data_IF_766372766197
#
_entry.id   IF_766372766197
#
_cell.length_a   1.000
_cell.length_b   1.000
_cell.length_c   1.000
_cell.angle_alpha   90.00
_cell.angle_beta   90.00
_cell.angle_gamma   90.00
#
_symmetry.space_group_name_H-M   'P 1'
#
loop_
_entity.id
_entity.type
_entity.pdbx_description
1 polymer ?
#
# COMPACT_ATOMS: atom_id res chain seq x y z
N UNK A 1 -31.21 -5.66 -10.91
CA UNK A 1 -30.99 -4.86 -10.07
C UNK A 1 -30.66 -3.42 -10.29
N UNK A 2 -30.66 -2.46 -8.62
CA UNK A 2 -30.41 -1.71 -9.22
C UNK A 2 -28.92 -0.90 -9.05
N UNK A 3 -28.88 0.08 -10.07
CA UNK A 3 -27.49 1.04 -10.88
C UNK A 3 -27.17 1.54 -9.98
N UNK A 4 -27.13 1.39 -7.99
CA UNK A 4 -26.71 1.86 -7.08
C UNK A 4 -25.21 1.48 -7.38
N UNK A 5 -24.55 2.31 -6.00
CA UNK A 5 -23.13 1.55 -5.35
C UNK A 5 -23.19 0.10 -5.19
N UNK A 6 -24.25 -0.01 -3.80
CA UNK A 6 -24.13 -1.05 -3.59
C UNK A 6 -25.45 -2.35 -4.19
N UNK A 7 -25.64 -2.25 -5.32
CA UNK A 7 -26.44 -2.64 -6.01
C UNK A 7 -27.53 -3.04 -5.23
N UNK A 8 -28.21 -2.20 -4.21
CA UNK A 8 -29.18 -2.59 -3.62
C UNK A 8 -30.06 -0.63 -4.00
N UNK A 9 -31.51 -1.38 -3.45
CA UNK A 9 -32.04 0.33 -3.29
C UNK A 9 -31.41 1.35 -2.58
N UNK A 10 -30.99 2.52 -3.04
CA UNK A 10 -30.29 3.53 -2.29
C UNK A 10 -31.45 4.80 -2.02
N UNK A 11 -31.58 5.25 -1.19
CA UNK A 11 -32.30 6.77 -0.69
C UNK A 11 -31.10 7.67 -0.66
N UNK A 12 -31.35 8.60 -1.46
CA UNK A 12 -30.16 9.90 -0.75
C UNK A 12 -30.84 11.13 -0.71
N UNK A 13 -30.57 11.47 0.53
CA UNK A 13 -30.87 13.21 0.68
C UNK A 13 -30.31 14.25 0.86
N UNK A 14 -30.41 14.83 0.06
CA UNK A 14 -29.47 15.86 -0.11
C UNK A 14 -29.77 17.45 0.60
N UNK A 15 -28.91 18.12 0.98
CA UNK A 15 -29.33 19.41 2.44
C UNK A 15 -28.24 20.37 1.91
N UNK A 16 -28.07 21.77 1.97
CA UNK A 16 -27.29 22.18 2.22
C UNK A 16 -26.19 22.06 3.08
N UNK A 17 -24.84 22.27 2.32
CA UNK A 17 -23.80 21.97 3.10
C UNK A 17 -23.19 23.13 4.05
N UNK A 18 -23.42 22.09 5.40
CA UNK A 18 -23.27 22.75 6.25
C UNK A 18 -22.94 21.44 7.67
N UNK A 19 -21.75 21.29 8.68
CA UNK A 19 -21.63 20.20 9.37
C UNK A 19 -22.69 20.06 10.59
N UNK A 20 -23.43 21.17 10.89
CA UNK A 20 -24.58 21.24 11.74
C UNK A 20 -25.77 20.48 11.53
N UNK A 21 -26.23 21.20 9.87
CA UNK A 21 -27.44 20.34 9.20
C UNK A 21 -27.26 19.19 8.47
N UNK A 22 -26.28 18.58 8.47
CA UNK A 22 -25.88 17.37 8.57
C UNK A 22 -26.14 16.35 9.55
N UNK A 23 -24.97 16.71 10.64
CA UNK A 23 -25.46 16.22 11.86
C UNK A 23 -27.14 16.42 12.80
N UNK A 24 -27.76 17.37 12.37
CA UNK A 24 -28.92 17.29 13.26
C UNK A 24 -30.50 16.08 12.06
N UNK A 25 -29.74 15.47 10.59
CA UNK A 25 -30.26 15.48 9.63
C UNK A 25 -29.90 13.92 9.97
N UNK A 26 -28.60 13.30 10.43
CA UNK A 26 -27.87 12.51 10.60
C UNK A 26 -28.84 11.81 12.42
N UNK A 27 -28.41 12.86 13.08
CA UNK A 27 -29.50 12.71 14.39
C UNK A 27 -31.37 12.27 14.12
N UNK A 28 -31.77 12.74 13.05
CA UNK A 28 -33.00 12.62 12.94
C UNK A 28 -33.60 10.85 12.53
N UNK A 29 -32.07 10.52 11.57
CA UNK A 29 -32.13 9.31 11.16
C UNK A 29 -32.05 8.28 12.51
N UNK A 30 -31.35 8.11 12.88
CA UNK A 30 -30.91 7.79 13.96
C UNK A 30 -31.94 7.50 15.54
N UNK A 31 -33.13 8.53 15.18
CA UNK A 31 -34.21 8.69 16.37
C UNK A 31 -34.98 7.72 15.62
N UNK A 32 -34.76 8.02 13.93
CA UNK A 32 -36.13 6.72 13.58
C UNK A 32 -35.74 5.55 13.22
N UNK A 33 -34.80 4.98 13.91
CA UNK A 33 -34.14 3.94 13.49
C UNK A 33 -33.18 3.37 12.99
N UNK A 34 -32.82 3.97 12.30
CA UNK A 34 -31.61 3.66 10.97
C UNK A 34 -30.23 4.03 11.70
N UNK A 35 -29.48 2.98 11.98
CA UNK A 35 -28.31 2.89 12.16
C UNK A 35 -27.52 3.08 11.13
N UNK A 36 -26.35 3.93 12.01
CA UNK A 36 -25.19 3.91 11.37
C UNK A 36 -24.19 2.92 10.33
N UNK A 37 -23.69 3.43 9.45
CA UNK A 37 -23.04 2.33 8.42
C UNK A 37 -21.49 2.73 9.35
N UNK A 38 -21.25 1.29 9.18
CA UNK A 38 -19.38 1.01 9.63
C UNK A 38 -18.59 1.17 8.54
N UNK A 39 -17.46 1.86 8.74
CA UNK A 39 -16.63 1.88 7.80
C UNK A 39 -16.08 1.06 7.22
N UNK A 40 -16.07 1.36 5.39
CA UNK A 40 -15.84 0.38 4.87
C UNK A 40 -17.15 -0.41 3.85
N UNK A 41 -18.26 -0.27 5.06
CA UNK A 41 -19.64 -0.76 4.89
C UNK A 41 -20.08 -1.32 3.16
N UNK A 42 -20.37 0.40 2.74
CA UNK A 42 -20.36 0.71 1.29
C UNK A 42 -20.20 -0.78 0.63
N UNK A 43 -18.73 -0.50 0.36
CA UNK A 43 -17.55 -1.11 -0.47
C UNK A 43 -17.93 -2.70 -0.34
N UNK A 44 -18.37 -3.15 1.09
CA UNK A 44 -18.07 -4.58 1.35
C UNK A 44 -19.60 -5.18 0.77
N UNK A 45 -20.63 -4.50 1.28
CA UNK A 45 -22.00 -4.68 0.21
C UNK A 45 -21.83 -4.50 -1.30
N UNK A 46 -21.28 -3.74 -1.85
CA UNK A 46 -21.12 -3.85 -3.42
C UNK A 46 -20.44 -5.18 -3.88
N UNK A 47 -19.60 -5.34 -2.73
CA UNK A 47 -18.28 -6.68 -2.80
C UNK A 47 -19.29 -8.12 -3.09
N UNK A 48 -20.57 -8.10 -1.80
CA UNK A 48 -21.23 -9.27 -1.34
C UNK A 48 -22.27 -9.60 -2.46
N UNK A 49 -22.65 -8.40 -3.22
CA UNK A 49 -23.94 -8.01 -4.13
C UNK A 49 -23.09 -8.48 -5.73
N UNK A 50 -21.77 -8.72 -5.68
CA UNK A 50 -21.16 -9.05 -6.97
C UNK A 50 -21.04 -7.65 -7.80
N UNK A 51 -20.70 -6.44 -7.38
CA UNK A 51 -20.77 -5.52 -8.55
C UNK A 51 -19.70 -5.38 -8.67
N UNK A 52 -18.15 -5.35 -7.76
CA UNK A 52 -16.90 -5.24 -7.76
C UNK A 52 -16.51 -6.60 -7.16
N UNK A 53 -15.19 -7.06 -7.49
CA UNK A 53 -14.45 -8.05 -7.24
C UNK A 53 -13.68 -7.48 -5.73
N UNK A 54 -12.70 -8.33 -5.26
CA UNK A 54 -12.02 -8.03 -3.94
C UNK A 54 -10.96 -6.91 -4.37
N UNK A 55 -10.13 -7.57 -5.31
CA UNK A 55 -9.09 -6.42 -5.78
C UNK A 55 -9.52 -4.81 -6.31
N UNK A 56 -10.88 -4.89 -6.82
CA UNK A 56 -11.26 -3.78 -6.41
C UNK A 56 -12.10 -2.99 -5.41
N UNK A 57 -12.45 -3.94 -4.64
CA UNK A 57 -12.58 -3.39 -3.33
C UNK A 57 -11.44 -3.03 -2.47
N UNK A 58 -10.69 -3.40 -2.16
CA UNK A 58 -9.15 -3.16 -1.53
C UNK A 58 -8.86 -1.83 -2.18
N UNK A 59 -9.08 -1.74 -3.47
CA UNK A 59 -7.99 -0.36 -4.27
C UNK A 59 -9.37 0.84 -3.90
N UNK A 60 -10.38 0.48 -3.32
CA UNK A 60 -11.59 1.91 -3.05
C UNK A 60 -10.20 2.70 -2.12
N UNK A 61 -10.19 1.63 -0.64
CA UNK A 61 -9.10 2.43 0.22
C UNK A 61 -7.62 2.65 -0.17
N UNK A 62 -7.30 2.09 -1.17
CA UNK A 62 -5.55 2.46 -1.77
C UNK A 62 -6.06 4.06 -2.34
N UNK A 63 -6.55 4.24 -2.99
CA UNK A 63 -7.04 5.07 -3.87
C UNK A 63 -7.20 6.46 -2.62
N UNK A 64 -8.23 6.11 -1.13
CA UNK A 64 -8.38 6.99 -0.54
C UNK A 64 -6.93 7.78 0.55
N UNK A 65 -6.02 6.35 0.74
CA UNK A 65 -4.83 6.39 1.33
C UNK A 65 -3.37 6.82 0.20
N UNK A 66 -3.85 6.93 -0.64
CA UNK A 66 -3.09 7.36 -1.80
C UNK A 66 -1.94 9.00 -1.63
N UNK A 67 -0.77 8.51 -1.46
CA UNK A 67 0.40 9.77 -1.17
C UNK A 67 1.21 10.09 -2.30
N UNK A 68 0.65 9.79 -3.50
CA UNK A 68 1.21 9.73 -4.63
C UNK A 68 0.44 10.02 -5.87
N UNK A 69 0.61 10.55 -6.82
CA UNK A 69 -0.01 11.16 -8.02
C UNK A 69 0.28 9.35 -8.65
N UNK A 70 1.20 8.75 -8.39
CA UNK A 70 1.60 7.59 -9.12
C UNK A 70 0.83 6.43 -8.21
N UNK A 71 0.93 6.21 -6.89
CA UNK A 71 0.24 5.37 -6.15
C UNK A 71 -1.14 5.67 -6.81
N UNK A 72 -2.10 6.79 -6.90
CA UNK A 72 -3.11 7.02 -7.27
C UNK A 72 -3.59 6.25 -8.32
N UNK A 73 -2.77 6.77 -9.45
CA UNK A 73 -3.20 6.26 -10.91
C UNK A 73 -3.10 4.57 -11.06
N UNK A 74 -1.87 4.03 -10.30
CA UNK A 74 -1.85 2.46 -10.10
C UNK A 74 -3.39 2.20 -9.34
N UNK A 75 -4.07 2.94 -8.09
CA UNK A 75 -4.97 2.08 -7.36
C UNK A 75 -6.55 2.74 -8.46
N UNK A 76 -6.47 3.48 -8.92
CA UNK A 76 -7.42 3.83 -10.09
C UNK A 76 -7.62 3.03 -11.16
N UNK A 77 -6.71 2.14 -11.96
CA UNK A 77 -6.15 1.11 -12.68
C UNK A 77 -6.98 -0.23 -12.09
N UNK A 78 -6.61 -0.35 -10.62
CA UNK A 78 -7.05 -1.62 -10.18
C UNK A 78 -8.55 -1.12 -10.01
N UNK A 79 -8.83 -0.41 -9.28
CA UNK A 79 -10.46 0.17 -9.10
C UNK A 79 -11.32 -0.46 -10.65
N UNK A 80 -10.38 0.35 -11.93
CA UNK A 80 -11.07 -0.52 -13.03
C UNK A 80 -11.38 -1.58 -13.28
N UNK A 81 -10.61 -2.58 -12.53
CA UNK A 81 -10.63 -4.00 -13.22
C UNK A 81 -9.46 -4.63 -13.84
N UNK A 82 -8.36 -3.64 -13.91
CA UNK A 82 -7.45 -4.18 -14.97
C UNK A 82 -7.29 -5.90 -14.54
N UNK A 83 -7.06 -5.94 -13.93
CA UNK A 83 -6.62 -7.23 -12.79
C UNK A 83 -7.37 -8.56 -13.35
N UNK A 84 -9.14 -8.24 -13.08
CA UNK A 84 -10.21 -8.85 -13.06
C UNK A 84 -10.05 -9.59 -14.93
N UNK A 85 -9.81 -8.36 -15.59
CA UNK A 85 -9.75 -8.60 -17.07
C UNK A 85 -8.65 -9.71 -17.60
N UNK A 86 -7.57 -9.36 -16.88
CA UNK A 86 -6.28 -10.32 -17.31
C UNK A 86 -6.36 -11.69 -16.50
N UNK A 87 -6.84 -11.92 -15.56
CA UNK A 87 -7.01 -13.00 -14.93
C UNK A 87 -8.36 -14.12 -15.32
N UNK A 88 -9.68 -13.27 -15.93
CA UNK A 88 -10.51 -13.49 -16.75
C UNK A 88 -9.70 -14.42 -17.93
N UNK A 89 -8.73 -13.28 -18.77
CA UNK A 89 -8.57 -13.85 -20.11
C UNK A 89 -7.85 -15.51 -20.00
N UNK A 90 -6.75 -15.59 -18.55
CA UNK A 90 -6.29 -16.57 -18.36
C UNK A 90 -7.21 -18.12 -18.02
N UNK A 91 -8.20 -17.56 -17.35
CA UNK A 91 -9.32 -18.33 -16.96
C UNK A 91 -10.19 -19.31 -18.40
N UNK A 92 -10.34 -18.29 -19.19
CA UNK A 92 -11.06 -18.88 -20.41
C UNK A 92 -10.15 -19.67 -21.42
N UNK A 93 -8.69 -19.43 -21.27
CA UNK A 93 -7.61 -20.36 -21.89
C UNK A 93 -8.03 -21.65 -21.32
N UNK A 94 -7.85 -21.68 -20.24
CA UNK A 94 -7.91 -23.23 -19.47
C UNK A 94 -9.11 -23.93 -19.51
N UNK A 95 -10.56 -22.91 -19.39
CA UNK A 95 -11.66 -23.33 -19.40
C UNK A 95 -12.12 -23.92 -20.87
N UNK A 96 -11.46 -23.25 -22.06
CA UNK A 96 -11.08 -23.75 -23.61
C UNK A 96 -10.86 -25.32 -23.30
N UNK A 97 -9.10 -25.26 -22.50
CA UNK A 97 -8.34 -26.50 -23.08
C UNK A 97 -9.35 -27.90 -22.16
N UNK A 98 -10.08 -27.34 -21.21
CA UNK A 98 -10.48 -28.69 -20.10
C UNK A 98 -11.87 -28.61 -21.24
N UNK A 99 -12.53 -28.24 -21.50
CA UNK A 99 -13.88 -28.42 -22.97
C UNK A 99 -13.79 -29.01 -23.86
N UNK A 100 -11.91 -28.66 -24.39
CA UNK A 100 -11.38 -29.67 -25.31
C UNK A 100 -11.11 -30.87 -24.63
N UNK A 101 -11.11 -30.86 -23.49
CA UNK A 101 -10.27 -32.58 -23.04
C UNK A 101 -11.62 -33.45 -22.76
N UNK A 102 -12.49 -32.71 -22.19
CA UNK A 102 -13.96 -33.28 -22.06
C UNK A 102 -14.88 -34.01 -23.08
N UNK A 103 -14.80 -32.83 -24.22
CA UNK A 103 -15.12 -33.52 -25.18
C UNK A 103 -14.88 -34.64 -25.76
N UNK A 104 -13.47 -34.44 -25.63
CA UNK A 104 -12.61 -35.69 -26.36
C UNK A 104 -12.41 -37.27 -25.47
N UNK A 105 -12.87 -36.65 -24.30
CA UNK A 105 -13.26 -38.09 -23.54
C UNK A 105 -14.59 -38.37 -23.74
N UNK A 106 -15.38 -37.62 -23.86
CA UNK A 106 -17.35 -38.06 -24.70
C UNK A 106 -17.49 -38.90 -25.75
N UNK A 107 -16.54 -38.44 -26.83
CA UNK A 107 -17.00 -38.49 -28.12
C UNK A 107 -15.05 -38.90 -28.50
N UNK A 108 -14.07 -40.13 -28.49
CA UNK A 108 -13.25 -40.31 -28.62
C UNK A 108 -13.17 -40.70 -30.24
N UNK A 109 -14.09 -40.94 -30.91
CA UNK A 109 -14.29 -41.27 -32.33
C UNK A 109 -14.01 -40.43 -33.09
N UNK A 110 -14.22 -38.88 -32.97
CA UNK A 110 -14.24 -37.79 -33.39
C UNK A 110 -13.12 -36.84 -33.26
N UNK A 111 -13.11 -36.74 -31.87
CA UNK A 111 -12.00 -36.18 -31.27
C UNK A 111 -10.92 -36.57 -30.99
N UNK A 112 -9.86 -36.47 -31.23
CA UNK A 112 -8.00 -37.03 -30.45
C UNK A 112 -7.55 -36.15 -30.00
N UNK A 113 -7.49 -36.55 -28.69
CA UNK A 113 -6.25 -35.97 -28.30
C UNK A 113 -4.69 -36.11 -28.24
N UNK A 114 -4.35 -36.73 -29.66
CA UNK A 114 -3.05 -36.94 -30.40
C UNK A 114 -2.45 -35.20 -30.44
N UNK A 115 -1.37 -35.09 -29.96
CA UNK A 115 -0.35 -33.91 -29.64
C UNK A 115 -1.05 -32.57 -28.98
N UNK A 116 -2.43 -33.49 -28.27
CA UNK A 116 -2.74 -32.04 -27.86
C UNK A 116 -2.03 -31.20 -26.25
N UNK A 117 -1.18 -32.16 -25.91
CA UNK A 117 -0.81 -32.30 -24.77
C UNK A 117 -0.26 -31.00 -24.42
N UNK A 118 0.64 -31.22 -26.13
CA UNK A 118 1.81 -29.90 -26.19
C UNK A 118 1.24 -28.56 -26.76
N UNK A 119 0.18 -28.37 -27.32
CA UNK A 119 -0.87 -27.50 -27.18
C UNK A 119 -1.17 -27.00 -25.53
N UNK A 120 -1.36 -27.98 -24.68
CA UNK A 120 -2.00 -27.36 -23.15
C UNK A 120 -0.65 -26.24 -22.92
N UNK A 121 0.49 -27.43 -22.90
CA UNK A 121 2.02 -27.53 -22.23
C UNK A 121 2.32 -25.88 -22.57
N UNK A 122 2.17 -25.42 -24.02
CA UNK A 122 2.26 -24.38 -24.08
C UNK A 122 1.44 -23.30 -24.14
N UNK A 123 -0.03 -23.20 -23.57
CA UNK A 123 -0.68 -22.56 -23.09
C UNK A 123 -0.40 -22.41 -21.67
N UNK A 124 -0.26 -23.12 -20.90
CA UNK A 124 0.39 -22.85 -19.88
C UNK A 124 2.08 -22.72 -19.42
N UNK A 125 3.15 -22.61 -20.45
CA UNK A 125 3.86 -21.81 -20.48
C UNK A 125 3.65 -20.30 -20.57
N UNK A 126 2.59 -19.92 -21.73
CA UNK A 126 2.51 -18.36 -21.84
C UNK A 126 1.89 -18.03 -20.58
N UNK A 127 0.59 -18.79 -19.96
CA UNK A 127 -0.09 -18.22 -18.57
C UNK A 127 1.25 -18.42 -17.65
N UNK A 128 2.29 -18.76 -17.45
CA UNK A 128 3.31 -18.67 -16.63
C UNK A 128 3.99 -17.65 -16.93
N UNK A 129 4.42 -16.97 -17.67
CA UNK A 129 4.85 -16.39 -18.48
C UNK A 129 3.91 -14.67 -17.83
N UNK A 130 3.04 -14.59 -18.07
CA UNK A 130 1.61 -13.45 -17.76
C UNK A 130 1.96 -13.36 -16.47
N UNK A 131 1.78 -14.71 -15.62
CA UNK A 131 1.40 -14.23 -14.30
C UNK A 131 2.68 -13.70 -13.65
N UNK A 132 4.22 -14.44 -14.13
CA UNK A 132 5.34 -13.72 -13.78
C UNK A 132 5.51 -11.86 -13.84
N UNK A 133 5.30 -11.76 -15.14
CA UNK A 133 5.32 -10.53 -15.67
C UNK A 133 4.31 -9.50 -14.49
N UNK A 134 2.92 -10.31 -14.00
CA UNK A 134 2.00 -9.45 -13.07
C UNK A 134 2.84 -9.08 -11.63
N UNK A 135 3.18 -10.65 -11.46
CA UNK A 135 4.25 -10.63 -10.04
C UNK A 135 5.36 -9.42 -9.96
N UNK A 136 6.01 -9.55 -11.27
CA UNK A 136 7.20 -8.51 -11.17
C UNK A 136 6.53 -7.00 -11.10
N UNK A 137 5.68 -7.15 -11.43
CA UNK A 137 4.75 -5.16 -11.58
C UNK A 137 3.87 -4.98 -10.47
N UNK A 138 3.19 -6.05 -9.63
CA UNK A 138 3.46 -6.33 -8.07
C UNK A 138 4.17 -5.57 -6.97
N UNK A 139 5.47 -5.97 -7.35
CA UNK A 139 6.63 -5.76 -6.45
C UNK A 139 7.01 -4.27 -6.47
N UNK A 140 6.96 -3.96 -7.77
CA UNK A 140 7.01 -2.02 -8.26
C UNK A 140 5.71 -1.47 -7.53
N UNK A 141 5.00 -1.67 -7.48
CA UNK A 141 3.82 -1.22 -6.85
C UNK A 141 3.71 -1.17 -5.56
N UNK A 142 4.11 -2.66 -4.70
CA UNK A 142 4.48 -2.26 -3.61
C UNK A 142 5.59 -1.50 -2.90
N UNK A 143 6.50 -1.07 -3.60
CA UNK A 143 7.54 0.27 -3.36
C UNK A 143 6.83 1.56 -3.43
N UNK A 144 5.71 1.61 -4.60
CA UNK A 144 5.39 3.13 -4.88
C UNK A 144 3.84 3.38 -4.02
N UNK A 145 3.03 2.67 -3.89
CA UNK A 145 2.57 2.48 -2.63
C UNK A 145 3.12 3.00 -0.94
N UNK A 146 4.18 1.44 -0.58
CA UNK A 146 4.27 1.58 0.60
C UNK A 146 5.95 2.35 1.15
N UNK A 147 6.48 2.79 -0.36
CA UNK A 147 7.33 3.85 0.15
C UNK A 147 8.89 2.05 0.25
N UNK A 148 10.11 2.91 0.73
CA UNK A 148 11.15 2.11 0.78
C UNK A 148 11.63 2.14 2.41
N UNK A 149 11.62 1.39 3.14
CA UNK A 149 11.84 1.48 4.57
C UNK A 149 13.14 1.44 4.46
N UNK A 150 13.81 2.58 5.21
CA UNK A 150 15.48 2.71 5.06
C UNK A 150 15.90 2.92 6.77
N UNK A 151 16.62 2.25 7.27
CA UNK A 151 16.93 2.48 8.95
C UNK A 151 18.48 3.33 8.19
N UNK A 152 18.77 4.42 9.42
CA UNK A 152 20.27 5.01 9.47
C UNK A 152 20.85 4.51 10.87
N UNK A 153 22.26 3.84 10.77
CA UNK A 153 22.84 3.21 11.72
C UNK A 153 24.17 4.15 11.95
N UNK A 154 24.49 3.93 13.02
CA UNK A 154 25.95 4.66 13.16
C UNK A 154 26.27 4.39 14.46
N UNK A 155 27.45 5.22 14.85
CA UNK A 155 27.86 5.40 16.33
C UNK A 155 27.36 6.29 16.97
N UNK A 156 26.90 6.80 18.26
CA UNK A 156 26.29 7.99 18.81
C UNK A 156 27.34 9.58 18.18
N UNK A 157 26.65 10.77 17.97
CA UNK A 157 27.37 11.38 17.20
C UNK A 157 28.09 11.25 16.13
N UNK A 158 27.93 10.49 14.81
CA UNK A 158 28.63 10.69 13.94
C UNK A 158 27.61 10.98 13.17
N UNK A 159 26.52 11.98 13.23
CA UNK A 159 26.72 13.33 12.44
C UNK A 159 24.83 12.72 11.75
N UNK A 160 24.33 11.60 12.06
CA UNK A 160 22.74 11.47 11.97
C UNK A 160 21.58 12.19 12.55
N UNK A 161 21.85 13.19 13.54
CA UNK A 161 21.09 14.24 13.66
C UNK A 161 21.45 15.46 12.29
N UNK A 162 22.62 15.31 12.51
CA UNK A 162 23.39 16.67 11.03
C UNK A 162 22.52 15.85 9.92
N UNK A 163 22.41 14.96 9.56
CA UNK A 163 22.12 14.51 7.84
C UNK A 163 20.41 14.15 8.07
N UNK A 164 19.64 13.92 9.23
CA UNK A 164 18.49 14.22 9.35
C UNK A 164 18.20 15.58 8.97
N UNK A 165 18.69 16.51 9.85
CA UNK A 165 18.63 17.90 9.97
C UNK A 165 18.93 18.81 8.84
N UNK A 166 19.47 18.26 8.06
CA UNK A 166 20.03 18.88 6.67
C UNK A 166 18.30 18.36 5.61
N UNK A 167 18.38 17.09 5.70
CA UNK A 167 16.98 17.04 4.71
C UNK A 167 15.59 17.78 5.24
N UNK A 168 15.52 17.93 6.88
CA UNK A 168 14.65 18.91 7.39
C UNK A 168 14.25 20.01 6.94
N UNK A 169 15.69 21.01 6.70
CA UNK A 169 16.15 22.27 6.51
C UNK A 169 15.90 22.73 5.05
N UNK A 170 15.68 21.53 3.78
CA UNK A 170 15.42 21.78 2.63
C UNK A 170 14.56 22.89 2.55
N UNK A 171 13.95 23.87 1.68
CA UNK A 171 13.17 25.07 1.78
C UNK A 171 11.76 24.69 1.91
N UNK A 172 11.80 23.22 0.91
CA UNK A 172 10.33 22.33 0.77
C UNK A 172 9.66 21.38 1.42
N UNK A 173 10.71 21.58 2.71
CA UNK A 173 9.85 20.67 3.99
C UNK A 173 8.64 21.22 4.75
N UNK A 174 7.72 20.42 4.44
CA UNK A 174 6.35 20.31 5.37
C UNK A 174 6.33 19.36 6.04
N UNK A 175 6.54 19.76 7.77
CA UNK A 175 6.16 18.60 8.82
C UNK A 175 5.05 18.82 8.66
N UNK A 176 4.00 17.83 9.13
CA UNK A 176 2.83 17.62 9.58
C UNK A 176 2.64 16.70 10.65
N UNK A 177 2.26 17.81 11.84
CA UNK A 177 2.18 16.22 13.30
C UNK A 177 1.02 15.36 13.03
N UNK A 178 0.80 14.70 12.88
CA UNK A 178 -0.14 13.45 12.93
C UNK A 178 -0.93 13.25 14.68
N UNK A 179 -2.16 14.14 14.79
CA UNK A 179 -2.77 13.95 15.65
C UNK A 179 -3.12 12.42 16.03
N UNK A 180 -3.01 11.38 16.84
CA UNK A 180 -3.95 10.83 17.11
C UNK A 180 -2.71 9.27 17.62
N UNK A 181 -1.49 9.21 17.70
CA UNK A 181 -0.71 8.38 18.40
C UNK A 181 -0.55 8.39 19.88
N UNK A 182 -0.99 7.84 20.92
CA UNK A 182 -0.59 7.79 22.34
C UNK A 182 0.39 7.07 22.55
N UNK A 183 1.36 8.06 23.13
CA UNK A 183 3.04 7.56 24.09
C UNK A 183 3.89 6.53 23.55
N UNK A 184 4.41 6.67 22.56
CA UNK A 184 5.79 6.94 22.96
C UNK A 184 6.66 6.18 21.63
N UNK A 185 6.23 7.10 20.88
CA UNK A 185 7.15 6.64 19.36
C UNK A 185 6.52 8.48 18.79
N UNK A 186 7.90 9.21 18.39
CA UNK A 186 7.68 10.12 17.88
C UNK A 186 8.36 10.46 16.49
N UNK A 187 7.07 9.99 15.73
CA UNK A 187 7.13 9.71 14.01
C UNK A 187 6.74 10.98 13.72
N UNK A 188 7.56 11.56 13.19
CA UNK A 188 7.26 12.54 12.25
C UNK A 188 7.23 12.35 10.52
N UNK A 189 6.33 13.11 10.10
CA UNK A 189 6.43 12.76 8.66
C UNK A 189 6.66 13.98 7.83
N UNK A 190 7.40 13.80 7.00
CA UNK A 190 8.52 15.40 6.21
C UNK A 190 7.80 15.10 5.04
N UNK A 191 7.64 15.76 3.92
CA UNK A 191 7.41 16.11 2.81
C UNK A 191 8.62 17.04 2.02
N UNK A 192 9.19 15.99 0.93
CA UNK A 192 10.18 16.36 0.18
C UNK A 192 9.79 16.37 -0.98
N UNK A 193 9.84 17.61 -1.67
CA UNK A 193 9.26 17.43 -3.45
C UNK A 193 7.77 16.55 -3.54
N UNK A 194 8.30 15.50 -4.12
CA UNK A 194 7.02 14.41 -3.65
C UNK A 194 7.09 13.17 -3.30
N UNK A 195 8.18 13.42 -2.60
CA UNK A 195 8.65 11.99 -1.75
C UNK A 195 8.23 12.28 0.12
N UNK A 196 7.56 11.30 0.14
CA UNK A 196 7.24 11.50 1.73
C UNK A 196 8.25 10.45 2.63
N UNK A 197 8.62 11.12 3.61
CA UNK A 197 9.31 10.74 4.53
C UNK A 197 8.69 10.45 6.02
N UNK A 198 8.93 9.04 6.55
CA UNK A 198 8.27 8.93 7.79
C UNK A 198 9.96 8.82 8.78
N UNK A 199 9.59 9.33 9.66
CA UNK A 199 11.10 9.62 10.42
C UNK A 199 10.70 9.10 12.21
N UNK A 200 11.04 7.69 12.34
CA UNK A 200 10.41 6.74 12.93
C UNK A 200 11.82 7.33 14.63
N UNK A 201 11.21 7.19 15.40
CA UNK A 201 12.17 7.72 16.78
C UNK A 201 13.23 8.90 16.76
N UNK A 202 12.54 9.71 16.53
CA UNK A 202 13.21 11.19 16.39
C UNK A 202 13.40 11.79 17.55
N UNK A 203 13.41 10.84 18.93
CA UNK A 203 13.36 11.27 20.10
C UNK A 203 14.97 11.34 20.65
N UNK A 204 15.92 10.95 19.66
CA UNK A 204 16.99 11.55 19.79
C UNK A 204 17.35 12.83 19.38
N UNK A 205 16.77 13.30 18.73
CA UNK A 205 17.17 14.52 17.68
C UNK A 205 16.79 15.81 18.21
N UNK A 206 15.76 15.77 19.32
CA UNK A 206 15.63 16.58 19.56
C UNK A 206 16.08 17.04 21.63
N UNK A 207 16.43 16.41 22.27
CA UNK A 207 16.76 16.24 23.51
C UNK A 207 18.16 15.45 24.35
N UNK A 208 19.30 16.74 24.40
CA UNK A 208 20.72 16.29 25.03
C UNK A 208 20.22 16.54 26.79
N UNK A 209 19.64 15.24 27.16
CA UNK A 209 19.20 15.37 28.89
C UNK A 209 19.45 14.15 29.20
N UNK A 210 20.62 13.75 29.96
CA UNK A 210 20.94 12.81 31.40
C UNK A 210 20.15 11.48 31.03
N UNK A 211 20.21 10.25 30.87
CA UNK A 211 19.72 9.20 30.99
C UNK A 211 20.16 8.11 30.86
N UNK A 212 20.53 7.13 32.01
CA UNK A 212 21.38 6.47 33.16
C UNK A 212 21.45 4.96 32.11
N UNK A 213 21.92 4.27 32.13
CA UNK A 213 22.37 2.56 32.19
C UNK A 213 21.34 1.53 31.22
N UNK A 214 19.64 2.06 31.79
CA UNK A 214 19.37 1.01 31.32
C UNK A 214 18.19 1.43 30.02
N UNK A 215 18.56 2.53 29.83
CA UNK A 215 18.02 2.62 28.59
C UNK A 215 18.75 2.76 27.27
N UNK A 216 20.08 2.14 27.07
CA UNK A 216 21.10 1.22 26.03
C UNK A 216 20.51 0.48 25.59
N UNK A 217 20.26 -0.70 26.72
CA UNK A 217 19.51 -2.21 26.57
C UNK A 217 18.02 -2.12 25.36
N UNK A 218 17.39 -0.79 25.62
CA UNK A 218 15.84 -1.21 24.61
C UNK A 218 16.32 -0.10 23.59
N UNK A 219 17.17 0.83 23.70
CA UNK A 219 17.55 1.44 22.76
C UNK A 219 18.29 0.32 21.16
N UNK A 220 19.48 -0.59 21.34
CA UNK A 220 20.10 -1.55 20.99
C UNK A 220 18.61 -2.39 20.53
N UNK A 221 18.05 -3.00 21.48
CA UNK A 221 16.74 -3.98 20.71
C UNK A 221 15.73 -3.29 19.89
N UNK A 222 15.74 -2.07 19.91
CA UNK A 222 14.75 -1.26 19.11
C UNK A 222 15.34 -1.26 18.04
N UNK A 223 16.59 -0.82 17.99
CA UNK A 223 17.49 -1.08 16.30
C UNK A 223 17.75 -2.44 15.45
N UNK A 224 17.75 -3.54 16.85
CA UNK A 224 17.51 -4.70 16.10
C UNK A 224 16.20 -4.86 15.34
N UNK A 225 15.34 -4.47 16.02
CA UNK A 225 13.92 -4.52 15.26
C UNK A 225 13.77 -3.42 13.62
N UNK A 226 14.15 -2.97 14.00
CA UNK A 226 13.93 -1.34 12.80
C UNK A 226 15.00 -2.25 11.74
N UNK A 227 15.95 -2.43 11.85
CA UNK A 227 17.01 -3.34 11.29
C UNK A 227 16.16 -4.54 10.40
N UNK A 228 15.48 -5.68 11.14
CA UNK A 228 14.83 -6.69 10.55
C UNK A 228 13.62 -6.45 9.46
N UNK A 229 13.01 -5.41 9.49
CA UNK A 229 12.02 -4.33 8.96
C UNK A 229 12.64 -3.70 7.66
N UNK A 230 14.09 -3.15 7.89
CA UNK A 230 14.12 -2.41 6.95
C UNK A 230 14.52 -2.63 5.43
N UNK A 231 14.27 -2.32 4.30
CA UNK A 231 14.59 -2.74 2.54
C UNK A 231 16.11 -2.22 3.03
N UNK A 232 16.39 -1.33 3.19
CA UNK A 232 17.77 -0.40 3.11
C UNK A 232 17.92 0.00 4.47
N UNK A 233 19.39 -0.65 4.43
CA UNK A 233 20.05 -0.41 5.57
C UNK A 233 21.52 0.87 5.23
N UNK A 234 20.80 2.05 5.94
CA UNK A 234 22.38 2.94 5.75
C UNK A 234 23.24 2.90 6.73
N UNK A 235 24.41 2.79 6.76
CA UNK A 235 25.38 3.09 7.93
C UNK A 235 25.92 4.39 7.47
N UNK A 236 26.10 5.37 8.55
CA UNK A 236 27.00 6.34 8.77
C UNK A 236 28.34 6.28 9.90
N UNK A 237 29.22 5.72 9.45
CA UNK A 237 30.56 6.35 10.28
C UNK A 237 31.86 7.76 9.86
N UNK A 238 31.53 7.83 11.01
CA UNK A 238 33.36 9.51 10.40
C UNK A 238 34.12 8.61 10.00
N UNK A 239 34.87 8.12 9.04
CA UNK A 239 36.57 8.34 9.15
C UNK A 239 36.95 9.56 9.38
N UNK A 240 38.42 10.29 10.19
CA UNK A 240 38.51 10.78 10.60
C UNK A 240 38.52 11.96 9.41
N UNK A 241 38.15 13.39 9.31
CA UNK A 241 38.04 14.11 8.02
C UNK A 241 39.86 14.27 7.78
N UNK A 242 39.59 13.42 6.41
CA UNK A 242 40.79 14.00 5.34
C UNK A 242 41.43 15.06 5.32
N UNK A 243 42.53 15.60 6.18
CA UNK A 243 43.20 16.74 6.17
C UNK A 243 43.48 17.02 4.58
N UNK A 244 42.86 18.05 4.01
CA UNK A 244 42.93 18.24 2.49
C UNK A 244 44.38 19.03 2.60
N UNK A 245 45.37 18.27 2.48
CA UNK A 245 46.78 18.34 2.30
C UNK A 245 47.02 19.66 1.28
N UNK A 246 46.63 21.28 1.73
CA UNK A 246 47.10 22.54 0.91
C UNK A 246 48.39 21.86 0.28
N UNK A 247 48.47 21.78 -1.05
CA UNK A 247 49.76 21.44 -2.13
C UNK A 247 49.84 23.34 -2.20
N UNK A 248 51.32 23.43 -1.78
CA UNK A 248 51.73 24.83 -1.91
C UNK A 248 52.12 24.81 -3.16
#
# INVERSE_FOLDING_TARGET
APKSYTMEDVVEVQCHGGSFVCQILLEHFVKEGVRIAQPGEFTKRAFLNGRIDLSQAESVMDVIQSDSELALHNSLNQLRGDIKVEVEKMREVLLTDIAFVEAALDDPEHLSLDGYVDTILDHARQLLEQVEHLLKNSENGKIIKEGIQTVIVGKPNVGKSSFLNCILREDRAIVTDIAGTTRDTLEEEVRIGTTRLHLIDTAGIRRKSKVTERIEKYSVLRSLFAIERADVLSLIHISEPTRLLSIS
#
